data_IF_484869816922
#
_entry.id   IF_484869816922
#
_cell.length_a   1.000
_cell.length_b   1.000
_cell.length_c   1.000
_cell.angle_alpha   90.00
_cell.angle_beta   90.00
_cell.angle_gamma   90.00
#
_symmetry.space_group_name_H-M   'P 1'
#
loop_
_entity.id
_entity.type
_entity.pdbx_description
1 polymer ?
#
# COMPACT_ATOMS: atom_id res chain seq x y z
N UNK A 1 -8.33 5.60 -31.47
CA UNK A 1 -8.80 4.38 -31.31
C UNK A 1 -7.86 3.68 -30.53
N UNK A 2 -6.65 3.75 -30.65
CA UNK A 2 -5.48 2.72 -30.08
C UNK A 2 -5.55 3.41 -28.71
N UNK A 3 -4.91 4.71 -28.84
CA UNK A 3 -4.83 5.33 -27.27
C UNK A 3 -5.87 5.36 -26.19
N UNK A 4 -6.95 5.30 -26.58
CA UNK A 4 -8.61 5.39 -25.78
C UNK A 4 -8.72 3.62 -25.71
N UNK A 5 -7.91 2.58 -25.92
CA UNK A 5 -7.97 1.29 -25.58
C UNK A 5 -7.08 1.18 -24.52
N UNK A 6 -5.90 1.74 -25.07
CA UNK A 6 -4.54 1.61 -23.83
C UNK A 6 -4.77 2.40 -22.47
N UNK A 7 -5.54 3.32 -22.37
CA UNK A 7 -5.88 3.78 -21.33
C UNK A 7 -7.15 2.91 -20.41
N UNK A 8 -8.18 2.42 -21.55
CA UNK A 8 -8.72 1.57 -20.52
C UNK A 8 -8.31 0.43 -19.98
N UNK A 9 -7.79 -0.31 -20.58
CA UNK A 9 -6.84 -1.35 -19.77
C UNK A 9 -5.88 -0.92 -18.85
N UNK A 10 -5.36 0.53 -19.00
CA UNK A 10 -4.33 1.11 -17.59
C UNK A 10 -5.29 1.12 -16.67
N UNK A 11 -6.59 1.68 -16.74
CA UNK A 11 -7.57 1.87 -15.69
C UNK A 11 -8.11 0.50 -14.96
N UNK A 12 -8.09 -0.32 -15.76
CA UNK A 12 -8.69 -1.90 -15.56
C UNK A 12 -7.29 -2.52 -14.51
N UNK A 13 -6.17 -2.01 -14.91
CA UNK A 13 -4.96 -2.56 -14.27
C UNK A 13 -4.76 -2.00 -12.51
N UNK A 14 -4.94 -0.40 -12.97
CA UNK A 14 -4.85 0.04 -11.68
C UNK A 14 -6.69 -0.24 -10.64
N UNK A 15 -7.48 -0.77 -11.00
CA UNK A 15 -8.62 -1.34 -10.32
C UNK A 15 -8.06 -2.55 -9.97
N UNK A 16 -7.56 -3.58 -10.51
CA UNK A 16 -6.88 -4.88 -10.56
C UNK A 16 -6.27 -4.53 -9.23
N UNK A 17 -5.14 -3.45 -9.32
CA UNK A 17 -4.21 -3.40 -8.53
C UNK A 17 -4.71 -3.14 -7.10
N UNK A 18 -5.70 -2.62 -7.31
CA UNK A 18 -6.52 -1.97 -6.16
C UNK A 18 -6.97 -3.34 -5.60
N UNK A 19 -7.68 -4.31 -6.24
CA UNK A 19 -7.97 -5.61 -5.54
C UNK A 19 -6.72 -6.34 -5.00
N UNK A 20 -5.97 -6.10 -5.45
CA UNK A 20 -4.66 -7.20 -4.95
C UNK A 20 -4.16 -6.76 -4.08
N UNK A 21 -4.43 -5.46 -3.74
CA UNK A 21 -4.00 -4.74 -2.24
C UNK A 21 -4.62 -4.94 -1.38
N UNK A 22 -6.28 -5.28 -1.89
CA UNK A 22 -7.47 -5.78 -0.66
C UNK A 22 -7.52 -6.60 -0.20
N UNK A 23 -6.90 -7.40 -1.03
CA UNK A 23 -7.11 -8.99 -1.08
C UNK A 23 -5.89 -9.68 0.11
N UNK A 24 -4.58 -8.82 -0.25
CA UNK A 24 -3.60 -8.82 0.79
C UNK A 24 -3.63 -8.15 2.14
N UNK A 25 -4.33 -7.46 1.96
CA UNK A 25 -5.31 -6.86 3.37
C UNK A 25 -5.66 -8.12 4.39
N UNK A 26 -7.02 -8.88 3.18
CA UNK A 26 -7.98 -10.01 3.50
C UNK A 26 -7.15 -10.94 3.98
N UNK A 27 -6.08 -11.67 2.98
CA UNK A 27 -5.03 -12.31 3.66
C UNK A 27 -4.14 -12.27 5.01
N UNK A 28 -3.92 -10.99 5.85
CA UNK A 28 -3.36 -11.05 7.06
C UNK A 28 -4.57 -10.73 8.02
N UNK A 29 -5.31 -10.25 7.55
CA UNK A 29 -6.39 -10.10 8.60
C UNK A 29 -7.50 -11.68 9.01
N UNK A 30 -7.52 -12.53 8.15
CA UNK A 30 -7.77 -13.58 8.15
C UNK A 30 -6.20 -14.43 8.72
N UNK A 31 -5.47 -14.19 8.57
CA UNK A 31 -3.86 -14.91 9.34
C UNK A 31 -3.61 -16.32 8.62
N UNK A 32 -4.08 -15.60 7.11
CA UNK A 32 -4.00 -16.81 5.86
C UNK A 32 -2.33 -16.41 5.24
N UNK A 33 -1.71 -15.34 5.83
CA UNK A 33 -0.25 -15.22 5.44
C UNK A 33 0.93 -16.40 4.93
N UNK A 34 0.43 -17.09 6.03
CA UNK A 34 1.17 -18.70 5.94
C UNK A 34 0.44 -19.62 5.57
N UNK A 35 -0.76 -19.70 5.28
CA UNK A 35 -1.41 -20.44 4.60
C UNK A 35 -0.48 -21.57 3.85
N UNK A 36 0.13 -21.03 2.91
CA UNK A 36 1.14 -22.13 2.41
C UNK A 36 2.66 -21.97 2.40
N UNK A 37 2.91 -22.97 2.81
CA UNK A 37 4.20 -22.95 3.05
C UNK A 37 5.62 -22.83 2.37
N UNK A 38 5.27 -22.82 0.70
CA UNK A 38 5.86 -22.66 0.03
C UNK A 38 5.59 -21.77 -1.09
N UNK A 39 6.33 -21.16 -2.00
CA UNK A 39 6.16 -20.22 -3.04
C UNK A 39 6.72 -20.82 -4.43
N UNK A 40 6.66 -20.63 -5.61
CA UNK A 40 4.61 -20.36 -5.72
C UNK A 40 3.75 -20.88 -5.65
N UNK A 41 3.95 -22.59 -5.76
CA UNK A 41 2.72 -23.35 -5.23
C UNK A 41 2.03 -23.44 -3.51
N UNK A 42 1.71 -24.53 -3.46
CA UNK A 42 0.83 -24.75 -1.77
C UNK A 42 1.27 -26.28 -1.63
N UNK A 43 1.85 -26.62 -0.60
CA UNK A 43 2.08 -28.01 -0.13
C UNK A 43 2.62 -28.98 -2.07
N UNK A 44 3.87 -27.97 -2.38
CA UNK A 44 4.26 -28.46 -3.43
C UNK A 44 3.59 -28.49 -4.79
N UNK A 45 2.25 -28.18 -4.88
CA UNK A 45 0.96 -28.46 -5.77
C UNK A 45 0.70 -27.01 -6.16
N UNK A 46 0.33 -26.68 -7.29
CA UNK A 46 -0.09 -25.50 -7.56
C UNK A 46 -1.54 -25.16 -7.50
N UNK A 47 -2.13 -26.01 -6.80
CA UNK A 47 -3.50 -25.76 -6.47
C UNK A 47 -3.66 -26.08 -4.48
N UNK A 48 -4.64 -25.47 -3.86
CA UNK A 48 -4.61 -25.52 -2.55
C UNK A 48 -5.66 -26.87 -2.24
N UNK A 49 -4.97 -27.16 -0.58
CA UNK A 49 -5.27 -28.48 -0.28
C UNK A 49 -6.90 -28.23 -0.13
N UNK A 50 -7.72 -29.13 -0.32
CA UNK A 50 -9.26 -29.11 -0.23
C UNK A 50 -9.92 -28.84 1.22
N UNK A 51 -10.55 -28.23 1.57
CA UNK A 51 -10.55 -27.73 3.02
C UNK A 51 -9.68 -26.98 3.88
N UNK A 52 -8.99 -26.41 3.41
CA UNK A 52 -7.68 -25.46 3.50
C UNK A 52 -8.19 -23.73 3.25
N UNK A 53 -8.75 -23.33 3.87
CA UNK A 53 -9.52 -21.91 3.60
C UNK A 53 -7.97 -20.65 3.63
N UNK A 54 -6.81 -21.11 5.09
CA UNK A 54 -5.84 -20.12 4.83
C UNK A 54 -5.19 -20.48 3.60
N UNK A 55 -4.86 -21.44 3.36
CA UNK A 55 -4.24 -21.64 1.83
C UNK A 55 -5.15 -21.48 0.70
N UNK A 56 -6.57 -21.99 0.61
CA UNK A 56 -7.00 -20.99 -0.83
C UNK A 56 -7.06 -19.63 -0.33
N UNK A 57 -7.29 -18.73 0.27
CA UNK A 57 -6.95 -17.41 0.22
C UNK A 57 -5.88 -16.79 -0.19
N UNK A 58 -4.68 -17.43 0.40
CA UNK A 58 -3.17 -17.23 0.18
C UNK A 58 -3.10 -17.49 -1.20
N UNK A 59 -3.40 -18.37 -2.07
CA UNK A 59 -3.35 -18.94 -3.46
C UNK A 59 -4.18 -17.59 -4.44
N UNK A 60 -5.17 -17.72 -3.73
CA UNK A 60 -6.39 -16.28 -4.54
C UNK A 60 -5.67 -15.38 -4.48
N UNK A 61 -5.31 -15.13 -3.54
CA UNK A 61 -4.13 -13.57 -3.42
C UNK A 61 -3.17 -13.51 -5.00
N UNK A 62 -2.33 -14.58 -4.62
CA UNK A 62 -1.21 -15.43 -5.40
C UNK A 62 -1.85 -15.29 -7.26
N UNK A 63 -2.81 -15.69 -7.09
CA UNK A 63 -3.78 -15.82 -8.93
C UNK A 63 -3.38 -14.50 -8.81
N UNK A 64 -4.79 -14.04 -8.34
CA UNK A 64 -4.91 -12.81 -8.89
C UNK A 64 -3.88 -11.77 -9.34
N UNK A 65 -2.70 -11.38 -8.23
CA UNK A 65 -1.46 -10.80 -8.58
C UNK A 65 -0.64 -11.35 -9.44
N UNK A 66 -0.52 -12.39 -10.08
CA UNK A 66 -0.02 -13.03 -11.03
C UNK A 66 -0.77 -12.40 -12.65
N UNK A 67 -2.04 -12.53 -12.47
CA UNK A 67 -3.45 -11.97 -13.87
C UNK A 67 -2.79 -10.62 -14.16
N UNK A 68 -2.20 -9.59 -12.61
CA UNK A 68 -2.08 -8.34 -12.55
C UNK A 68 -0.82 -7.89 -13.41
N UNK A 69 0.53 -8.95 -13.16
CA UNK A 69 1.74 -9.05 -13.42
C UNK A 69 1.36 -9.01 -15.16
N UNK A 70 0.65 -9.79 -15.50
CA UNK A 70 0.52 -10.16 -17.39
C UNK A 70 -0.31 -9.41 -17.80
N UNK A 71 -1.46 -8.18 -16.84
CA UNK A 71 -1.50 -6.79 -17.89
C UNK A 71 -0.43 -6.06 -17.59
N UNK A 72 0.01 -6.14 -16.44
CA UNK A 72 1.58 -4.87 -16.63
C UNK A 72 2.58 -5.22 -17.53
N UNK A 73 2.89 -6.60 -18.03
CA UNK A 73 3.69 -6.85 -19.07
C UNK A 73 3.37 -6.34 -20.46
N UNK A 74 1.58 -6.81 -20.61
CA UNK A 74 1.14 -6.37 -22.14
C UNK A 74 1.01 -4.60 -22.27
N UNK A 75 0.76 -4.17 -20.97
CA UNK A 75 1.63 -2.41 -20.90
C UNK A 75 2.45 -2.06 -21.44
N UNK A 76 3.49 -2.43 -20.83
CA UNK A 76 4.81 -2.18 -21.14
C UNK A 76 5.41 -2.29 -22.42
N UNK A 77 4.15 -3.53 -23.64
CA UNK A 77 4.39 -3.62 -24.49
C UNK A 77 3.56 -2.63 -25.36
N UNK A 78 2.48 -1.86 -24.76
CA UNK A 78 1.84 -0.98 -25.39
C UNK A 78 2.23 0.30 -25.54
N UNK A 79 3.16 0.60 -24.11
CA UNK A 79 3.88 1.75 -23.77
C UNK A 79 5.01 1.92 -24.07
N UNK A 80 5.97 0.85 -25.15
CA UNK A 80 7.40 0.65 -24.92
C UNK A 80 7.71 1.50 -25.89
N UNK A 81 7.04 2.42 -26.85
CA UNK A 81 7.66 3.95 -27.56
C UNK A 81 7.33 4.80 -26.89
N UNK A 82 5.55 4.95 -25.83
CA UNK A 82 5.51 6.10 -25.60
C UNK A 82 5.22 6.32 -23.93
N UNK A 83 5.99 6.95 -22.62
CA UNK A 83 5.93 6.54 -21.90
C UNK A 83 7.13 5.50 -20.98
N UNK A 84 8.00 5.18 -21.85
CA UNK A 84 8.62 3.67 -21.81
C UNK A 84 9.12 4.22 -20.01
N UNK A 85 9.78 5.09 -19.82
CA UNK A 85 10.39 5.17 -18.32
C UNK A 85 9.63 4.82 -17.32
N UNK A 86 7.99 5.60 -17.11
CA UNK A 86 7.25 5.14 -16.50
C UNK A 86 6.50 3.16 -16.61
N UNK A 87 6.25 2.64 -17.77
CA UNK A 87 6.09 1.29 -17.83
C UNK A 87 7.26 0.51 -17.44
N UNK A 88 8.26 0.77 -17.99
CA UNK A 88 9.32 0.48 -17.26
C UNK A 88 9.52 0.37 -15.80
N UNK A 89 9.75 1.37 -15.01
CA UNK A 89 9.34 1.40 -13.73
C UNK A 89 8.37 0.41 -13.23
N UNK A 90 7.34 0.28 -13.54
CA UNK A 90 5.99 0.00 -13.27
C UNK A 90 6.65 -1.48 -13.13
N UNK A 91 7.29 -1.88 -14.32
CA UNK A 91 7.66 -3.82 -14.43
C UNK A 91 8.49 -3.83 -13.75
N UNK A 92 9.56 -3.12 -13.23
CA UNK A 92 10.76 -3.41 -12.62
C UNK A 92 10.81 -3.27 -11.30
N UNK A 93 9.16 -2.82 -10.77
CA UNK A 93 8.42 -2.81 -9.19
C UNK A 93 7.51 -3.69 -8.91
N UNK A 94 7.35 -3.98 -9.86
CA UNK A 94 6.20 -5.50 -10.20
C UNK A 94 7.36 -6.88 -9.69
N UNK A 95 7.98 -6.92 -10.37
CA UNK A 95 9.33 -8.17 -10.44
C UNK A 95 9.36 -8.13 -8.52
N UNK A 96 10.02 -6.95 -8.54
CA UNK A 96 10.51 -6.33 -6.71
C UNK A 96 9.15 -7.03 -5.89
N UNK A 97 7.69 -6.58 -6.22
CA UNK A 97 6.92 -6.96 -5.56
C UNK A 97 6.50 -8.36 -5.63
N UNK A 98 7.00 -9.22 -6.78
CA UNK A 98 6.79 -10.94 -6.15
C UNK A 98 8.00 -11.26 -5.22
N UNK A 99 9.21 -11.01 -5.46
CA UNK A 99 10.30 -11.13 -4.70
C UNK A 99 9.57 -10.46 -3.14
N UNK A 100 9.20 -9.59 -2.63
CA UNK A 100 8.74 -9.35 -1.35
C UNK A 100 7.78 -10.41 -1.18
N UNK A 101 6.88 -10.10 -2.18
CA UNK A 101 5.57 -11.21 -1.58
C UNK A 101 6.02 -12.84 -1.66
N UNK A 102 6.95 -13.08 -1.89
CA UNK A 102 7.67 -14.51 -1.58
C UNK A 102 8.44 -14.78 -0.40
N UNK A 103 8.98 -13.53 0.10
CA UNK A 103 9.84 -13.05 1.28
C UNK A 103 8.80 -13.24 2.30
N UNK A 104 7.85 -12.78 2.13
CA UNK A 104 6.71 -12.69 3.12
C UNK A 104 6.66 -14.16 3.51
N UNK A 105 6.38 -14.74 2.88
CA UNK A 105 5.99 -16.32 3.30
C UNK A 105 7.56 -17.07 3.76
N UNK A 106 9.06 -16.93 2.85
CA UNK A 106 9.74 -17.64 3.34
C UNK A 106 10.68 -16.82 4.67
N UNK A 107 10.59 -15.63 5.03
CA UNK A 107 10.88 -14.78 6.06
C UNK A 107 9.94 -14.77 7.38
N UNK A 108 8.74 -15.69 7.15
CA UNK A 108 7.46 -15.85 8.21
C UNK A 108 7.15 -14.33 8.56
N UNK A 109 6.43 -13.45 7.69
CA UNK A 109 5.76 -12.33 7.69
C UNK A 109 6.40 -11.55 8.48
N UNK A 110 7.78 -11.71 8.24
CA UNK A 110 8.77 -10.60 9.01
C UNK A 110 8.56 -8.97 8.52
N UNK A 111 7.82 -8.04 9.56
CA UNK A 111 7.15 -6.70 9.60
C UNK A 111 8.11 -5.99 8.85
N UNK A 112 9.38 -6.19 8.39
CA UNK A 112 9.72 -4.48 7.29
C UNK A 112 9.45 -5.12 6.22
N UNK A 113 9.63 -6.70 5.90
CA UNK A 113 9.62 -6.91 4.17
C UNK A 113 7.83 -7.39 4.69
N UNK A 114 6.59 -7.56 4.81
CA UNK A 114 5.13 -7.15 4.71
C UNK A 114 4.85 -5.98 4.72
N UNK A 115 5.96 -4.76 5.79
CA UNK A 115 5.14 -3.30 5.43
C UNK A 115 6.27 -3.03 3.83
N UNK A 116 6.91 -3.50 3.54
CA UNK A 116 7.99 -3.34 2.58
C UNK A 116 6.69 -3.44 0.93
N UNK A 117 5.87 -4.66 1.52
CA UNK A 117 5.03 -4.88 -0.07
C UNK A 117 4.14 -4.62 0.30
N UNK A 118 3.52 -3.99 1.33
CA UNK A 118 2.31 -3.18 1.43
C UNK A 118 2.75 -1.98 0.82
N UNK A 119 3.38 -1.09 1.19
CA UNK A 119 4.28 0.33 0.64
C UNK A 119 4.61 0.50 -1.14
N UNK A 120 4.98 -0.41 -1.66
CA UNK A 120 5.15 -1.02 -2.65
C UNK A 120 4.18 -1.49 -4.01
N UNK A 121 3.41 -2.29 -3.52
CA UNK A 121 1.99 -2.43 -3.92
C UNK A 121 0.91 -1.25 -4.12
N UNK A 122 1.25 0.06 -2.82
CA UNK A 122 0.29 1.04 -3.31
C UNK A 122 0.82 2.14 -4.09
N UNK A 123 2.33 1.64 -4.41
CA UNK A 123 3.26 2.47 -5.80
C UNK A 123 2.70 2.36 -6.70
N UNK A 124 2.19 0.44 -6.99
CA UNK A 124 1.90 0.17 -8.06
C UNK A 124 0.63 0.37 -8.49
N UNK A 125 -0.06 1.00 -7.67
CA UNK A 125 -1.49 1.44 -8.11
C UNK A 125 -1.15 3.03 -8.30
N UNK A 126 -0.46 3.82 -7.65
CA UNK A 126 -0.35 5.28 -8.12
C UNK A 126 0.32 5.22 -9.23
N UNK A 127 1.52 4.55 -9.82
CA UNK A 127 2.34 4.62 -11.15
C UNK A 127 1.37 4.43 -12.35
N UNK A 128 0.32 3.09 -11.93
CA UNK A 128 -0.53 2.77 -12.96
C UNK A 128 -1.77 3.94 -13.33
N UNK A 129 -2.47 4.47 -11.84
CA UNK A 129 -3.30 5.45 -12.19
C UNK A 129 -2.66 6.74 -12.92
N UNK A 130 -1.01 6.82 -12.47
CA UNK A 130 -0.27 7.96 -13.06
C UNK A 130 -0.31 7.76 -14.71
N UNK A 131 0.00 6.14 -15.45
CA UNK A 131 0.10 5.44 -16.74
C UNK A 131 -1.42 6.01 -17.16
N UNK A 132 -2.28 5.60 -16.74
CA UNK A 132 -4.00 5.97 -17.10
C UNK A 132 -4.15 7.39 -16.97
N UNK A 133 -3.99 8.66 -16.08
CA UNK A 133 -4.41 9.69 -16.55
C UNK A 133 -3.35 10.24 -17.69
N UNK A 134 -2.08 9.48 -17.86
CA UNK A 134 -1.36 9.99 -19.26
C UNK A 134 -1.40 10.06 -20.68
N UNK A 135 -2.04 8.77 -20.19
CA UNK A 135 -2.91 7.81 -21.65
C UNK A 135 -3.82 8.76 -21.74
N UNK A 136 -4.73 9.32 -21.07
CA UNK A 136 -6.08 10.33 -21.41
C UNK A 136 -5.98 11.68 -21.94
N UNK A 137 -5.02 11.84 -21.17
CA UNK A 137 -5.05 13.34 -21.13
C UNK A 137 -4.28 14.03 -22.77
N UNK A 138 -5.08 15.02 -23.21
CA UNK A 138 -4.56 16.27 -23.84
C UNK A 138 -3.48 16.81 -22.81
N UNK A 139 -2.87 17.54 -22.77
CA UNK A 139 -1.64 18.38 -21.72
C UNK A 139 -3.27 18.95 -21.56
N UNK A 140 -3.20 19.11 -20.00
CA UNK A 140 -3.76 20.28 -19.55
C UNK A 140 -3.40 21.44 -19.64
N UNK A 141 -4.20 22.52 -19.63
CA UNK A 141 -3.72 24.19 -19.66
C UNK A 141 -2.97 23.98 -17.94
N UNK A 142 -1.58 24.35 -17.77
CA UNK A 142 -1.01 24.11 -16.95
C UNK A 142 -1.70 24.96 -15.93
N UNK A 143 -2.19 24.55 -14.75
CA UNK A 143 -2.20 25.25 -13.52
C UNK A 143 -1.32 25.75 -12.77
N UNK A 144 -0.97 26.97 -12.73
CA UNK A 144 -0.26 27.24 -11.70
C UNK A 144 -0.53 27.57 -10.59
N UNK A 145 -0.05 26.51 -9.83
CA UNK A 145 -0.08 26.55 -7.81
C UNK A 145 0.72 27.68 -7.31
N UNK A 146 0.10 28.26 -6.53
CA UNK A 146 1.42 28.87 -5.69
C UNK A 146 2.18 28.30 -4.84
N UNK A 147 3.50 28.71 -4.44
CA UNK A 147 4.39 27.99 -4.09
C UNK A 147 4.00 27.53 -2.70
N UNK A 148 3.24 28.67 -1.75
CA UNK A 148 2.90 27.59 -0.61
C UNK A 148 1.53 26.74 -0.81
N UNK A 149 0.77 26.34 -2.08
CA UNK A 149 -0.30 25.29 -1.85
C UNK A 149 0.69 23.92 -2.62
N UNK A 150 1.46 24.34 -3.38
CA UNK A 150 2.89 23.36 -3.76
C UNK A 150 3.33 22.88 -2.23
N UNK A 151 3.99 23.81 -1.88
CA UNK A 151 4.54 22.90 0.17
C UNK A 151 3.49 22.27 0.42
N UNK A 152 2.29 23.05 0.74
CA UNK A 152 1.19 22.36 1.47
C UNK A 152 0.65 20.59 0.98
N UNK A 153 0.63 20.61 -0.14
CA UNK A 153 0.71 19.30 -0.98
C UNK A 153 2.00 18.47 -0.76
N UNK A 154 2.91 18.85 -1.17
CA UNK A 154 4.08 18.28 -0.96
C UNK A 154 4.29 17.16 0.68
N UNK A 155 3.96 18.17 1.69
CA UNK A 155 3.98 17.94 3.12
C UNK A 155 3.04 16.99 3.29
N UNK A 156 1.45 17.09 2.61
CA UNK A 156 0.67 16.26 2.98
C UNK A 156 0.80 15.00 2.15
N UNK A 157 1.52 14.92 1.21
CA UNK A 157 1.80 13.85 0.58
C UNK A 157 2.77 13.00 1.38
N UNK A 158 4.02 13.71 1.92
CA UNK A 158 4.93 13.21 3.02
C UNK A 158 4.40 12.25 4.45
N UNK A 159 3.39 13.28 4.83
CA UNK A 159 2.53 12.84 6.14
C UNK A 159 2.23 11.49 5.77
N UNK A 160 1.10 11.52 4.87
CA UNK A 160 0.48 10.42 4.29
C UNK A 160 1.11 9.27 4.10
N UNK A 161 2.36 9.58 3.36
CA UNK A 161 3.23 8.14 3.30
C UNK A 161 3.60 7.87 4.65
N UNK A 162 4.19 8.63 5.45
CA UNK A 162 4.36 8.08 6.83
C UNK A 162 3.59 7.36 7.75
N UNK A 163 2.19 7.86 7.41
CA UNK A 163 0.75 7.29 7.82
C UNK A 163 0.38 5.83 7.70
N UNK A 164 0.97 5.57 6.30
CA UNK A 164 0.52 4.44 5.46
C UNK A 164 1.87 3.21 6.26
N UNK A 165 2.55 3.76 6.35
CA UNK A 165 3.96 2.74 6.73
C UNK A 165 3.62 2.87 8.08
N UNK A 166 3.16 3.62 9.19
CA UNK A 166 2.96 3.63 10.74
C UNK A 166 1.62 2.35 10.58
N UNK A 167 0.62 2.63 9.76
CA UNK A 167 -0.43 1.93 9.86
C UNK A 167 -0.06 0.06 9.71
N UNK A 168 1.12 0.04 8.18
CA UNK A 168 1.61 -1.42 7.94
C UNK A 168 2.33 -1.93 9.31
N UNK A 169 2.95 -0.74 9.82
CA UNK A 169 3.91 -1.16 10.63
C UNK A 169 3.08 -1.34 12.36
N UNK A 170 1.52 -1.01 12.41
CA UNK A 170 1.00 -1.40 13.47
C UNK A 170 0.31 -2.95 12.97
N UNK A 171 0.19 -2.77 11.76
CA UNK A 171 -0.66 -4.51 11.86
C UNK A 171 0.50 -5.70 11.98
N UNK A 172 1.85 -5.38 11.08
CA UNK A 172 2.46 -6.55 11.31
C UNK A 172 3.23 -6.20 12.34
N UNK A 173 3.37 -5.66 13.67
CA UNK A 173 3.81 -5.93 14.57
C UNK A 173 2.51 -6.13 15.23
N UNK A 174 1.35 -6.33 15.62
CA UNK A 174 0.72 -7.07 15.86
C UNK A 174 0.04 -5.80 17.26
N UNK A 175 -0.04 -4.77 16.63
CA UNK A 175 -0.26 -3.61 17.62
C UNK A 175 -1.24 -3.03 17.32
N UNK A 176 -2.43 -3.38 16.38
CA UNK A 176 -3.65 -3.17 15.89
C UNK A 176 -4.65 -3.18 16.99
N UNK A 177 -4.84 -4.02 18.18
CA UNK A 177 -5.47 -4.10 19.25
C UNK A 177 -4.40 -3.83 20.28
N UNK A 178 -3.51 -3.21 20.45
CA UNK A 178 -2.65 -2.68 21.69
C UNK A 178 -3.58 -2.17 22.71
N UNK A 179 -4.78 -0.66 22.00
CA UNK A 179 -5.59 -0.30 23.03
C UNK A 179 -7.27 -0.41 22.17
N UNK A 180 -7.48 -0.87 23.31
CA UNK A 180 -9.17 -1.41 23.31
C UNK A 180 -10.32 -0.63 23.33
N UNK A 181 -9.98 0.89 23.33
CA UNK A 181 -10.62 2.27 23.64
C UNK A 181 -10.55 3.21 22.41
N UNK A 182 -11.01 4.19 22.39
CA UNK A 182 -11.00 5.15 21.67
C UNK A 182 -11.57 6.62 22.19
N UNK A 183 -11.08 7.74 22.29
CA UNK A 183 -9.50 8.21 21.96
C UNK A 183 -8.87 7.87 22.63
N UNK A 184 -8.96 7.36 24.33
CA UNK A 184 -7.42 6.80 24.82
C UNK A 184 -7.09 5.43 24.42
N UNK A 185 -5.93 5.28 25.76
CA UNK A 185 -5.67 4.12 25.40
C UNK A 185 -5.81 3.61 27.03
N UNK A 186 -6.66 2.73 27.31
CA UNK A 186 -6.54 2.24 28.87
C UNK A 186 -7.03 3.26 29.79
N UNK A 187 -7.91 4.32 29.08
CA UNK A 187 -8.27 5.06 29.88
C UNK A 187 -7.47 6.83 29.95
N UNK A 188 -6.45 6.41 29.28
CA UNK A 188 -5.35 7.13 29.39
C UNK A 188 -4.99 8.03 27.84
N UNK A 189 -4.98 9.41 27.50
CA UNK A 189 -4.56 10.05 26.32
C UNK A 189 -3.12 9.86 26.35
N UNK A 190 -2.51 9.79 26.98
CA UNK A 190 -0.76 9.97 26.94
C UNK A 190 -0.49 8.52 28.07
N UNK A 191 -0.88 7.80 27.80
CA UNK A 191 0.05 6.22 28.28
C UNK A 191 1.48 6.23 28.52
N UNK A 192 1.82 5.35 29.33
CA UNK A 192 3.43 5.21 28.86
C UNK A 192 4.00 5.09 27.58
N UNK A 193 4.62 5.50 27.20
CA UNK A 193 5.48 5.36 25.85
C UNK A 193 6.81 4.57 25.55
N UNK A 194 7.18 3.95 25.29
CA UNK A 194 8.42 3.00 24.48
C UNK A 194 9.03 3.04 23.45
N UNK A 195 9.72 4.37 23.49
CA UNK A 195 9.79 5.05 22.19
C UNK A 195 10.95 4.41 21.47
N UNK A 196 11.53 3.96 22.03
CA UNK A 196 12.75 3.14 22.08
C UNK A 196 12.62 1.65 21.61
N UNK A 197 11.80 1.13 21.42
CA UNK A 197 11.74 0.32 21.26
C UNK A 197 10.23 0.05 20.09
N UNK A 198 10.33 1.50 19.20
CA UNK A 198 9.26 1.18 18.36
C UNK A 198 9.82 0.70 17.04
N UNK A 199 10.93 0.76 16.65
CA UNK A 199 11.38 0.22 15.59
C UNK A 199 12.41 -0.70 16.05
N UNK A 200 11.91 -1.63 16.12
CA UNK A 200 12.66 -3.01 16.05
C UNK A 200 12.69 -3.56 15.03
N UNK A 201 12.96 -4.32 13.85
CA UNK A 201 13.32 -5.03 12.77
C UNK A 201 13.35 -6.57 12.78
N UNK A 202 13.53 -7.09 13.99
CA UNK A 202 13.76 -8.38 14.47
C UNK A 202 12.06 -8.84 14.21
N UNK A 203 12.49 -10.63 14.11
CA UNK A 203 11.33 -11.23 14.28
C UNK A 203 10.90 -11.52 15.42
N UNK A 204 11.18 -10.78 16.70
CA UNK A 204 10.47 -10.74 17.94
C UNK A 204 9.09 -9.79 18.16
N UNK A 205 8.02 -10.36 18.51
CA UNK A 205 7.13 -9.70 18.68
C UNK A 205 7.66 -8.83 19.85
N UNK A 206 6.92 -7.27 19.65
CA UNK A 206 7.29 -6.05 20.63
C UNK A 206 6.47 -6.65 21.94
N UNK A 207 7.04 -5.85 23.06
CA UNK A 207 6.86 -5.67 24.40
C UNK A 207 5.11 -5.26 24.07
N UNK A 208 4.71 -5.42 24.80
CA UNK A 208 2.72 -4.70 25.12
C UNK A 208 3.11 -3.31 25.25
N UNK A 209 4.12 -2.70 25.70
CA UNK A 209 3.99 -0.90 25.76
C UNK A 209 4.79 -0.28 24.91
N UNK A 210 5.58 -1.45 23.74
CA UNK A 210 6.29 -0.84 22.68
C UNK A 210 4.74 -1.21 21.69
N UNK A 211 3.63 -1.96 21.81
CA UNK A 211 3.17 -2.32 20.94
C UNK A 211 2.05 -1.46 21.54
N UNK A 212 1.69 -0.42 22.14
CA UNK A 212 1.15 0.20 22.54
C UNK A 212 1.71 1.54 21.93
N UNK A 213 2.63 1.90 22.20
CA UNK A 213 3.12 3.12 21.23
C UNK A 213 3.15 3.28 20.02
N UNK A 214 3.33 2.24 19.30
CA UNK A 214 3.43 1.73 17.83
C UNK A 214 1.60 2.39 17.46
N UNK A 215 0.87 1.66 18.39
CA UNK A 215 -0.34 1.85 17.85
C UNK A 215 -0.70 3.14 18.36
N UNK A 216 -0.34 4.23 19.20
CA UNK A 216 -0.56 5.82 19.73
C UNK A 216 0.08 6.57 18.72
N UNK A 217 1.23 5.72 18.21
CA UNK A 217 2.18 6.90 16.90
C UNK A 217 0.78 6.61 15.67
N UNK A 218 0.79 5.67 15.39
CA UNK A 218 -0.63 5.73 14.45
C UNK A 218 -1.98 6.51 14.07
N UNK A 219 -2.25 6.47 15.66
CA UNK A 219 -3.50 7.12 15.92
C UNK A 219 -3.16 8.88 15.93
N UNK A 220 -2.04 9.15 16.85
CA UNK A 220 -1.53 10.60 16.51
C UNK A 220 -1.15 11.01 15.20
N UNK A 221 -0.39 10.19 14.38
CA UNK A 221 -0.15 10.60 12.80
C UNK A 221 -1.21 10.55 11.97
N UNK A 222 -3.00 9.87 11.95
CA UNK A 222 -3.76 10.23 11.33
C UNK A 222 -4.57 11.30 11.88
N UNK A 223 -4.60 11.45 13.46
CA UNK A 223 -5.53 12.98 13.55
C UNK A 223 -4.54 14.32 12.93
N UNK A 224 -2.92 14.29 13.04
CA UNK A 224 -2.14 15.04 12.39
C UNK A 224 -2.35 14.76 10.51
N UNK A 225 -2.51 14.31 9.97
CA UNK A 225 -3.04 14.06 8.61
C UNK A 225 -4.44 14.58 8.03
N UNK A 226 -5.26 14.03 9.16
CA UNK A 226 -6.57 14.26 8.99
C UNK A 226 -6.90 16.04 9.07
N UNK A 227 -5.64 16.47 10.24
CA UNK A 227 -6.37 18.16 9.99
C UNK A 227 -5.56 18.95 8.74
N UNK A 228 -4.53 18.25 8.39
CA UNK A 228 -3.30 18.98 7.05
C UNK A 228 -4.16 18.67 5.81
N UNK A 229 -4.92 17.69 5.52
CA UNK A 229 -5.72 17.80 4.36
C UNK A 229 -6.74 18.40 4.55
N UNK A 230 -7.34 18.20 5.57
CA UNK A 230 -8.49 19.39 5.96
C UNK A 230 -8.19 20.78 5.45
N UNK A 231 -7.02 20.98 5.97
CA UNK A 231 -6.61 22.56 5.77
C UNK A 231 -6.51 22.83 4.18
N UNK A 232 -5.69 21.62 3.43
CA UNK A 232 -5.58 21.69 2.05
C UNK A 232 -6.63 21.56 1.19
N UNK A 233 -7.99 21.16 1.54
CA UNK A 233 -8.99 21.21 1.13
C UNK A 233 -9.55 22.83 1.50
N UNK A 234 -9.50 22.88 2.33
CA UNK A 234 -9.90 24.40 2.41
C UNK A 234 -9.67 25.33 1.70
N UNK A 235 -8.39 25.08 1.57
CA UNK A 235 -7.30 25.93 0.38
C UNK A 235 -7.67 25.89 -0.40
N UNK A 236 -7.89 24.74 -1.18
CA UNK A 236 -8.31 24.40 -2.95
C UNK A 236 -9.78 25.21 -2.96
N UNK A 237 -10.69 25.10 -2.01
CA UNK A 237 -11.90 25.31 -1.79
C UNK A 237 -12.71 27.15 -2.33
N UNK A 238 -11.59 27.35 -1.13
CA UNK A 238 -11.18 29.19 -0.85
C UNK A 238 -10.86 29.86 -1.99
N UNK A 239 -9.73 29.49 -2.48
CA UNK A 239 -9.28 29.40 -3.89
C UNK A 239 -9.23 29.42 -5.01
N UNK A 240 -10.65 28.85 -5.24
CA UNK A 240 -11.40 28.40 -6.51
C UNK A 240 -11.49 29.03 -7.39
N UNK A 241 -11.53 30.74 -7.07
CA UNK A 241 -11.79 31.36 -8.07
C UNK A 241 -10.25 31.93 -8.56
N UNK A 242 -8.85 31.82 -7.79
CA UNK A 242 -7.74 32.16 -8.63
C UNK A 242 -6.87 30.93 -9.34
N UNK A 243 -7.56 29.57 -9.54
CA UNK A 243 -7.04 28.66 -9.94
C UNK A 243 -8.15 28.58 -11.39
#
# INVERSE_FOLDING_TARGET
>A
MLQTRSSKIAIGATILALIVVVLGAYTRLTDSGLGCPDWPGCYGNFIAPYGDFEAHVEMLHRYIAGSLGLVILYLMYLFRNSQRCLSWSIGALVIFQAALGMWTVTEKLLPIVVSSHLVGGLAIVALLFLLSLKSIAHPPTALRASNKLLWLINTALLILMIQIILGGWTSTNYAALACPDFPTCYGEFFPELDLANVFVFDKFIPTTNARITIHMLHRFGALIITILLSILLANIFINKSKY
#
